data_IF_894434714867
#
_entry.id   IF_894434714867
#
_cell.length_a   1.000
_cell.length_b   1.000
_cell.length_c   1.000
_cell.angle_alpha   90.00
_cell.angle_beta   90.00
_cell.angle_gamma   90.00
#
_symmetry.space_group_name_H-M   'P 1'
#
loop_
_entity.id
_entity.type
_entity.pdbx_description
1 polymer ?
#
# COMPACT_ATOMS: atom_id res chain seq x y z
N UNK A 1 -15.16 -9.07 -6.24
CA UNK A 1 -14.27 -8.32 -5.52
C UNK A 1 -13.00 -8.33 -5.68
N UNK A 2 -12.76 -6.81 -5.00
CA UNK A 2 -11.63 -6.70 -5.66
C UNK A 2 -10.73 -6.02 -4.93
N UNK A 3 -9.43 -5.64 -5.19
CA UNK A 3 -8.20 -4.84 -4.19
C UNK A 3 -9.18 -3.73 -3.48
N UNK A 4 -9.56 -2.97 -4.36
CA UNK A 4 -10.15 -2.00 -3.91
C UNK A 4 -11.24 -1.78 -3.16
N UNK A 5 -12.29 -3.01 -3.18
CA UNK A 5 -13.03 -3.37 -1.82
C UNK A 5 -12.83 -3.65 -1.01
N UNK A 6 -11.31 -4.11 -0.64
CA UNK A 6 -10.73 -4.63 0.79
C UNK A 6 -10.53 -2.92 1.47
N UNK A 7 -10.53 -1.72 1.03
CA UNK A 7 -10.24 -0.58 1.16
C UNK A 7 -11.00 0.97 1.78
N UNK A 8 -12.27 0.14 0.81
CA UNK A 8 -13.00 1.38 1.03
C UNK A 8 -14.77 0.95 1.31
N UNK A 9 -15.25 -0.04 1.42
CA UNK A 9 -16.44 -0.44 2.04
C UNK A 9 -16.18 -1.93 3.10
N UNK A 10 -17.47 -2.07 4.22
CA UNK A 10 -17.72 -3.14 4.56
C UNK A 10 -17.95 -4.44 3.61
N UNK A 11 -17.18 -5.40 3.32
CA UNK A 11 -17.18 -6.32 2.72
C UNK A 11 -16.69 -7.67 2.72
N UNK A 12 -17.47 -8.61 2.10
CA UNK A 12 -17.39 -10.02 2.51
C UNK A 12 -16.58 -11.04 1.65
N UNK A 13 -15.70 -11.30 2.08
CA UNK A 13 -15.03 -12.57 1.07
C UNK A 13 -15.10 -14.07 1.51
N UNK A 14 -15.31 -14.45 0.47
CA UNK A 14 -15.03 -16.53 0.87
C UNK A 14 -13.23 -16.86 0.50
N UNK A 15 -12.71 -17.70 1.23
CA UNK A 15 -11.98 -18.36 1.17
C UNK A 15 -12.05 -19.46 1.83
N UNK A 16 -11.78 -20.64 1.45
CA UNK A 16 -11.88 -22.40 1.16
C UNK A 16 -12.84 -22.62 2.39
N UNK A 17 -14.19 -21.90 1.83
CA UNK A 17 -15.28 -22.03 1.72
C UNK A 17 -16.21 -21.58 3.16
N UNK A 18 -15.44 -20.33 3.66
CA UNK A 18 -15.36 -19.81 4.58
C UNK A 18 -15.48 -18.30 4.77
N UNK A 19 -16.56 -17.94 4.90
CA UNK A 19 -16.92 -16.00 4.50
C UNK A 19 -16.17 -15.53 5.91
N UNK A 20 -15.64 -14.33 5.33
CA UNK A 20 -15.04 -13.53 6.14
C UNK A 20 -15.54 -11.78 5.98
N UNK A 21 -15.66 -11.08 7.46
CA UNK A 21 -16.30 -10.00 7.24
C UNK A 21 -15.58 -9.20 7.58
N UNK A 22 -15.22 -7.78 6.62
CA UNK A 22 -14.32 -7.33 6.78
C UNK A 22 -14.95 -5.51 6.98
N UNK A 23 -14.89 -5.08 8.11
CA UNK A 23 -14.93 -3.70 8.26
C UNK A 23 -14.37 -2.71 8.23
N UNK A 24 -14.46 -1.15 8.19
CA UNK A 24 -13.46 -0.31 8.35
C UNK A 24 -12.31 -0.97 9.62
N UNK A 25 -10.96 -0.59 9.62
CA UNK A 25 -10.24 -0.74 10.31
C UNK A 25 -10.04 0.39 12.15
N UNK A 26 -10.53 -0.39 12.97
CA UNK A 26 -10.81 -0.28 14.54
C UNK A 26 -9.22 1.16 15.05
N UNK A 27 -9.62 2.31 16.00
CA UNK A 27 -8.46 2.76 16.53
C UNK A 27 -7.35 1.62 16.92
N UNK A 28 -8.05 -0.05 17.74
CA UNK A 28 -7.60 -0.73 18.46
C UNK A 28 -6.57 -0.97 17.16
N UNK A 29 -7.29 -1.67 16.23
CA UNK A 29 -6.61 -2.51 14.89
C UNK A 29 -4.97 -1.70 14.38
N UNK A 30 -5.65 -0.51 14.43
CA UNK A 30 -4.55 0.62 13.66
C UNK A 30 -3.78 0.80 14.42
N UNK A 31 -3.66 0.69 15.96
CA UNK A 31 -2.54 0.82 16.82
C UNK A 31 -1.90 -0.59 17.01
N UNK A 32 -2.70 -1.59 16.79
CA UNK A 32 -1.88 -3.08 16.80
C UNK A 32 -0.97 -3.08 15.35
N UNK A 33 -1.34 -2.43 14.26
CA UNK A 33 -0.59 -2.29 12.80
C UNK A 33 0.66 -1.67 12.91
N UNK A 34 0.33 -0.18 13.90
CA UNK A 34 1.33 0.71 14.13
C UNK A 34 2.99 -0.17 14.88
N UNK A 35 1.92 -0.83 16.13
CA UNK A 35 3.43 -1.67 16.76
C UNK A 35 3.86 -2.40 15.92
N UNK A 36 3.22 -3.44 14.90
CA UNK A 36 3.96 -4.31 14.14
C UNK A 36 4.51 -3.68 13.43
N UNK A 37 4.75 -2.50 12.50
CA UNK A 37 5.85 -1.85 11.80
C UNK A 37 6.75 -1.28 12.56
N UNK A 38 6.59 -0.75 13.96
CA UNK A 38 8.02 -0.53 14.55
C UNK A 38 8.59 -1.88 14.82
N UNK A 39 7.97 -2.81 15.41
CA UNK A 39 8.62 -4.18 15.39
C UNK A 39 9.63 -4.34 14.43
N UNK A 40 8.64 -4.47 12.80
CA UNK A 40 9.52 -4.91 12.09
C UNK A 40 10.71 -3.87 11.69
N UNK A 41 10.35 -2.80 11.74
CA UNK A 41 11.88 -1.95 11.58
C UNK A 41 12.98 -2.57 12.75
N UNK A 42 12.90 -2.39 13.99
CA UNK A 42 13.35 -2.64 15.29
C UNK A 42 14.09 -4.06 14.41
N UNK A 43 13.39 -5.73 14.47
CA UNK A 43 13.89 -6.18 13.85
C UNK A 43 14.99 -6.19 12.66
N UNK A 44 14.65 -5.50 11.77
CA UNK A 44 15.54 -5.30 10.55
C UNK A 44 16.72 -4.74 10.87
N UNK A 45 16.83 -4.26 12.04
CA UNK A 45 18.26 -3.39 12.22
C UNK A 45 18.83 -4.28 13.22
N UNK A 46 18.04 -5.59 14.11
CA UNK A 46 18.63 -6.07 14.81
C UNK A 46 19.33 -7.58 14.25
N UNK A 47 19.24 -7.49 13.07
CA UNK A 47 18.99 -8.95 12.12
C UNK A 47 20.89 -8.55 11.08
N UNK A 48 21.05 -7.28 11.17
CA UNK A 48 22.17 -7.13 10.26
C UNK A 48 23.48 -6.66 11.41
N UNK A 49 23.49 -8.15 11.54
CA UNK A 49 24.66 -8.82 12.12
C UNK A 49 26.34 -8.09 11.92
N UNK A 50 26.01 -7.91 10.49
CA UNK A 50 27.83 -7.88 9.25
C UNK A 50 28.01 -6.21 9.38
N UNK A 51 27.10 -5.39 10.35
CA UNK A 51 27.62 -3.88 10.29
C UNK A 51 28.65 -3.89 11.68
N UNK A 52 29.20 -3.14 11.88
CA UNK A 52 29.96 -2.93 12.98
C UNK A 52 29.03 -2.20 14.03
N UNK A 53 29.44 -1.96 15.80
CA UNK A 53 28.10 -1.75 16.38
C UNK A 53 28.23 -0.30 16.64
N UNK A 54 28.77 0.49 16.28
CA UNK A 54 28.70 2.02 15.79
C UNK A 54 27.41 2.29 14.52
N UNK A 55 27.12 1.88 13.59
CA UNK A 55 26.18 1.81 12.27
C UNK A 55 25.22 1.09 12.87
N UNK A 56 25.05 0.08 14.01
CA UNK A 56 24.37 -0.46 14.38
C UNK A 56 23.12 0.41 15.45
N UNK A 57 23.77 1.23 15.93
CA UNK A 57 23.76 2.57 17.35
C UNK A 57 23.07 3.56 16.63
N UNK A 58 23.70 3.88 15.59
CA UNK A 58 22.97 5.12 14.36
C UNK A 58 21.71 4.48 14.41
N UNK A 59 21.83 3.29 13.66
CA UNK A 59 20.01 2.96 13.06
C UNK A 59 19.63 2.84 14.35
N UNK A 60 19.56 2.37 15.38
CA UNK A 60 18.37 2.06 16.76
C UNK A 60 18.13 3.87 17.42
N UNK A 61 19.18 4.92 17.11
CA UNK A 61 18.78 6.12 16.98
C UNK A 61 18.01 6.81 15.91
N UNK A 62 18.43 6.35 14.64
CA UNK A 62 16.85 7.04 13.80
C UNK A 62 16.06 6.25 13.91
N UNK A 63 15.90 5.01 14.20
CA UNK A 63 14.59 4.71 14.47
C UNK A 63 13.55 4.91 15.32
N UNK A 64 14.47 5.24 16.01
CA UNK A 64 13.92 6.13 17.86
C UNK A 64 13.19 7.81 17.49
N UNK A 65 13.90 8.42 16.49
CA UNK A 65 13.62 9.90 16.03
C UNK A 65 12.40 9.35 14.99
N UNK A 66 12.38 8.40 14.11
CA UNK A 66 11.10 7.72 12.81
C UNK A 66 9.53 7.60 14.18
N UNK A 67 10.29 7.16 15.19
CA UNK A 67 9.16 6.60 16.07
C UNK A 67 8.68 7.78 16.67
N UNK A 68 9.44 9.09 17.36
CA UNK A 68 8.64 10.09 17.61
C UNK A 68 8.67 11.29 16.60
N UNK A 69 8.95 10.87 15.92
CA UNK A 69 8.20 11.57 14.55
C UNK A 69 6.62 11.72 13.90
N UNK A 70 6.24 10.41 14.43
CA UNK A 70 5.16 9.95 14.32
C UNK A 70 5.35 9.02 13.19
N UNK A 71 6.14 8.62 12.70
CA UNK A 71 6.54 7.81 10.87
C UNK A 71 5.57 6.58 10.56
N UNK A 72 5.43 6.00 11.89
CA UNK A 72 4.65 4.72 12.06
C UNK A 72 3.42 5.03 12.68
N UNK A 73 2.52 6.00 12.59
CA UNK A 73 1.79 6.32 13.09
C UNK A 73 0.35 5.47 11.97
N UNK A 74 -1.03 6.10 12.34
CA UNK A 74 -2.02 5.93 11.06
C UNK A 74 -2.33 6.90 10.42
N UNK A 75 -2.10 6.63 8.93
CA UNK A 75 -1.54 7.67 8.05
C UNK A 75 -0.61 8.33 7.78
N UNK A 76 0.75 7.84 8.88
CA UNK A 76 2.02 8.20 8.42
C UNK A 76 2.47 7.64 7.27
N UNK A 77 3.53 8.35 6.85
CA UNK A 77 4.39 7.50 5.44
C UNK A 77 4.94 6.20 5.21
N UNK A 78 5.20 5.49 6.19
CA UNK A 78 5.89 4.53 6.33
C UNK A 78 4.28 3.28 6.47
N UNK A 79 3.12 3.82 7.30
CA UNK A 79 1.85 2.75 7.42
C UNK A 79 1.53 2.92 5.97
N UNK A 80 1.25 4.27 4.82
CA UNK A 80 0.56 3.91 4.24
C UNK A 80 1.45 3.60 2.93
N UNK A 81 2.68 3.83 2.74
CA UNK A 81 3.50 2.75 2.16
C UNK A 81 3.45 1.03 1.90
N UNK A 82 3.50 1.01 3.31
CA UNK A 82 2.91 -0.53 3.74
C UNK A 82 2.18 -1.44 3.22
N UNK A 83 0.80 -0.34 3.63
CA UNK A 83 -0.70 -0.61 2.66
C UNK A 83 -0.81 -0.81 1.59
N UNK A 84 0.41 -0.73 0.97
CA UNK A 84 0.51 -0.80 -0.87
C UNK A 84 0.94 -2.16 -0.98
N UNK A 85 1.61 -2.79 -0.08
CA UNK A 85 2.45 -3.88 -0.07
C UNK A 85 1.88 -5.10 0.11
N UNK A 86 2.06 -6.30 -0.75
CA UNK A 86 1.22 -7.25 -0.22
C UNK A 86 1.39 -7.67 1.27
N UNK A 87 1.96 -7.87 1.92
CA UNK A 87 2.87 -8.43 3.02
C UNK A 87 2.29 -7.25 3.76
N UNK A 88 1.94 -5.88 3.79
CA UNK A 88 1.31 -4.97 4.75
C UNK A 88 0.13 -5.32 4.88
N UNK A 89 -0.79 -5.71 3.30
CA UNK A 89 -2.02 -5.93 3.79
C UNK A 89 -2.81 -7.21 4.50
N UNK A 90 -1.68 -7.97 3.74
CA UNK A 90 -1.97 -9.24 4.72
C UNK A 90 -1.78 -9.43 5.82
N UNK A 91 -0.96 -8.54 6.61
CA UNK A 91 -0.94 -8.24 8.35
C UNK A 91 -2.53 -7.53 8.58
N UNK A 92 -2.56 -6.57 8.20
CA UNK A 92 -3.39 -6.08 8.25
C UNK A 92 -5.25 -6.73 8.47
N UNK A 93 -5.05 -7.69 7.29
CA UNK A 93 -6.62 -8.42 7.47
C UNK A 93 -6.40 -9.32 8.22
N UNK A 94 -5.08 -9.98 8.85
CA UNK A 94 -5.22 -11.02 9.63
C UNK A 94 -5.52 -9.94 11.01
N UNK A 95 -4.71 -9.10 11.31
CA UNK A 95 -5.66 -8.08 12.20
C UNK A 95 -7.03 -7.67 12.52
N UNK A 96 -7.61 -7.81 11.86
CA UNK A 96 -8.91 -7.04 11.21
C UNK A 96 -9.70 -8.22 11.21
N UNK A 97 -9.08 -9.48 11.13
CA UNK A 97 -10.45 -10.84 10.52
C UNK A 97 -9.49 -11.91 12.17
N UNK A 98 -9.05 -11.23 12.94
CA UNK A 98 -8.67 -12.36 14.04
C UNK A 98 -9.65 -12.95 14.56
N UNK A 99 -10.91 -12.28 14.99
CA UNK A 99 -11.69 -13.12 15.87
C UNK A 99 -12.32 -13.97 15.26
N UNK A 100 -12.62 -13.95 13.27
CA UNK A 100 -12.52 -14.59 12.42
C UNK A 100 -11.88 -15.97 12.08
N UNK A 101 -10.32 -15.76 12.93
CA UNK A 101 -9.45 -17.09 12.80
C UNK A 101 -8.54 -16.82 11.51
N UNK A 102 -8.79 -15.50 10.80
CA UNK A 102 -8.04 -15.50 9.30
C UNK A 102 -6.60 -15.77 10.36
N UNK A 103 -5.90 -16.43 9.78
CA UNK A 103 -4.42 -16.69 10.14
C UNK A 103 -3.39 -16.07 9.40
N UNK A 104 -2.29 -15.23 9.46
CA UNK A 104 -1.55 -14.44 8.54
C UNK A 104 -1.13 -15.37 7.18
N UNK A 105 -0.91 -16.72 7.26
CA UNK A 105 -0.86 -17.60 6.07
C UNK A 105 -1.92 -17.66 4.87
N UNK A 106 -3.09 -17.86 5.47
CA UNK A 106 -4.37 -17.22 4.73
C UNK A 106 -4.01 -16.35 4.21
N UNK A 107 -4.06 -15.16 4.69
CA UNK A 107 -4.05 -13.54 4.64
C UNK A 107 -3.07 -13.77 3.18
N UNK A 108 -2.15 -14.26 3.42
CA UNK A 108 -1.41 -13.85 2.25
C UNK A 108 -1.57 -15.03 1.11
N UNK A 109 -2.03 -15.97 1.44
CA UNK A 109 -2.46 -16.65 0.22
C UNK A 109 -3.67 -16.15 -0.61
N UNK A 110 -4.18 -15.37 0.19
CA UNK A 110 -5.64 -14.71 -0.20
C UNK A 110 -4.57 -13.10 -1.10
N UNK A 111 -4.06 -12.71 -0.77
CA UNK A 111 -3.58 -11.22 -1.56
C UNK A 111 -2.86 -11.67 -2.69
N UNK A 112 -1.69 -12.67 -2.47
CA UNK A 112 -0.96 -13.66 -3.62
C UNK A 112 -2.33 -13.76 -4.43
N UNK A 113 -3.38 -14.48 -4.50
CA UNK A 113 -4.34 -15.65 -5.31
C UNK A 113 -4.55 -13.73 -5.94
N UNK A 114 -5.33 -12.90 -5.24
CA UNK A 114 -5.46 -11.31 -5.62
C UNK A 114 -4.77 -10.79 -6.80
N UNK A 115 -3.66 -10.48 -6.37
CA UNK A 115 -2.41 -10.32 -7.13
C UNK A 115 -2.28 -11.24 -8.28
N UNK A 116 -2.02 -12.54 -8.30
CA UNK A 116 -2.19 -13.08 -9.42
C UNK A 116 -3.58 -13.08 -10.08
N UNK A 117 -4.43 -13.19 -10.11
CA UNK A 117 -5.73 -12.22 -10.38
C UNK A 117 -5.37 -11.12 -11.49
N UNK A 118 -5.31 -10.12 -10.88
CA UNK A 118 -4.84 -8.46 -11.39
C UNK A 118 -3.51 -9.28 -12.08
N UNK A 119 -2.85 -9.54 -12.12
CA UNK A 119 -1.41 -9.75 -13.01
C UNK A 119 -1.72 -10.72 -14.12
N UNK A 120 -2.52 -11.88 -14.19
CA UNK A 120 -3.13 -12.40 -15.81
C UNK A 120 -4.48 -11.49 -16.23
N UNK A 121 -5.37 -10.75 -15.61
CA UNK A 121 -5.44 -10.14 -16.10
C UNK A 121 -4.52 -9.16 -16.91
N UNK A 122 -4.04 -8.52 -15.90
CA UNK A 122 -2.80 -7.39 -16.98
C UNK A 122 -2.09 -7.86 -18.21
N UNK A 123 -1.84 -9.27 -17.87
CA UNK A 123 -1.33 -10.27 -18.70
C UNK A 123 -2.17 -10.02 -20.27
N UNK A 124 -3.33 -10.63 -19.82
CA UNK A 124 -4.32 -10.86 -20.83
C UNK A 124 -4.77 -9.18 -21.71
N UNK A 125 -4.00 -7.85 -21.17
CA UNK A 125 -4.26 -6.75 -21.84
C UNK A 125 -2.87 -6.38 -22.43
N UNK A 126 -2.34 -7.01 -22.59
CA UNK A 126 -1.06 -6.93 -23.74
C UNK A 126 -1.45 -7.15 -25.16
N UNK A 127 -3.11 -7.43 -25.21
CA UNK A 127 -3.58 -8.13 -26.16
C UNK A 127 -4.74 -6.84 -26.19
N UNK A 128 -4.69 -5.69 -27.31
CA UNK A 128 -5.52 -4.64 -27.40
C UNK A 128 -7.30 -4.93 -27.82
N UNK A 129 -7.89 -6.06 -26.50
CA UNK A 129 -8.94 -6.48 -26.93
C UNK A 129 -9.69 -5.37 -25.95
N UNK A 130 -11.37 -4.37 -26.62
CA UNK A 130 -11.73 -3.56 -25.72
C UNK A 130 -12.76 -4.31 -24.91
N UNK A 131 -12.94 -5.14 -25.15
CA UNK A 131 -14.31 -6.18 -23.90
C UNK A 131 -13.72 -7.12 -23.01
N UNK A 132 -12.23 -6.83 -22.78
CA UNK A 132 -11.15 -7.29 -21.86
C UNK A 132 -11.15 -6.33 -21.11
N UNK A 133 -11.09 -5.01 -21.30
CA UNK A 133 -10.68 -3.97 -20.54
C UNK A 133 -11.76 -3.67 -19.73
N UNK A 134 -13.37 -3.98 -20.49
CA UNK A 134 -14.35 -3.40 -19.57
C UNK A 134 -14.39 -4.36 -18.34
N UNK A 135 -14.12 -6.01 -18.58
CA UNK A 135 -14.21 -7.38 -17.62
C UNK A 135 -13.46 -6.65 -16.38
N UNK A 136 -12.43 -6.06 -17.05
CA UNK A 136 -11.31 -6.02 -15.55
C UNK A 136 -11.87 -4.82 -15.24
N UNK A 137 -12.09 -3.66 -15.90
CA UNK A 137 -12.80 -2.28 -14.93
C UNK A 137 -13.41 -2.74 -13.82
N UNK A 138 -14.23 -3.90 -14.37
CA UNK A 138 -15.89 -4.55 -13.61
C UNK A 138 -14.75 -5.41 -12.22
N UNK A 139 -13.82 -6.08 -12.38
CA UNK A 139 -13.09 -7.07 -11.55
C UNK A 139 -12.70 -6.35 -11.12
N UNK A 140 -11.44 -5.33 -10.98
CA UNK A 140 -10.84 -4.36 -10.12
C UNK A 140 -11.04 -3.02 -9.34
N UNK A 141 -12.55 -2.65 -10.05
CA UNK A 141 -13.53 -1.77 -9.63
C UNK A 141 -13.59 -0.22 -9.14
N UNK A 142 -12.58 -0.28 -10.68
CA UNK A 142 -12.47 0.71 -11.81
C UNK A 142 -13.65 1.58 -11.51
N UNK A 143 -13.46 3.24 -11.60
CA UNK A 143 -14.08 4.38 -11.96
C UNK A 143 -14.45 3.82 -14.15
N UNK A 144 -15.65 4.24 -14.30
CA UNK A 144 -15.98 3.82 -15.85
C UNK A 144 -15.08 4.56 -16.07
N UNK A 145 -14.61 5.44 -16.49
CA UNK A 145 -14.16 6.09 -17.57
C UNK A 145 -12.04 6.43 -16.86
N UNK A 146 -11.76 5.18 -16.21
CA UNK A 146 -10.39 5.22 -15.23
C UNK A 146 -9.47 4.71 -16.94
N UNK A 147 -10.00 4.09 -17.70
CA UNK A 147 -9.12 3.49 -19.01
C UNK A 147 -9.37 4.73 -20.22
N UNK A 148 -10.29 5.81 -19.93
CA UNK A 148 -10.71 6.62 -20.93
C UNK A 148 -9.61 7.90 -20.93
N UNK A 149 -8.72 7.66 -22.33
CA UNK A 149 -7.62 8.78 -22.21
C UNK A 149 -8.55 10.06 -22.48
N UNK A 150 -9.09 10.20 -21.94
CA UNK A 150 -9.87 11.95 -21.84
C UNK A 150 -9.47 12.24 -20.31
N UNK A 151 -7.84 12.55 -20.06
CA UNK A 151 -7.56 13.23 -19.09
C UNK A 151 -7.87 14.66 -19.46
N UNK A 152 -8.51 15.81 -18.85
CA UNK A 152 -8.21 16.91 -18.80
C UNK A 152 -6.45 17.52 -18.37
N UNK A 153 -5.60 17.29 -19.07
CA UNK A 153 -4.33 17.55 -19.16
C UNK A 153 -4.58 18.74 -18.37
N UNK A 154 -4.46 19.33 -17.22
CA UNK A 154 -4.55 20.50 -16.03
C UNK A 154 -3.19 21.36 -16.78
N UNK A 155 -2.57 22.60 -18.08
CA UNK A 155 -1.78 22.41 -18.45
C UNK A 155 -1.03 22.75 -17.48
N UNK A 156 0.52 22.41 -17.34
CA UNK A 156 1.81 22.67 -16.77
C UNK A 156 2.16 24.20 -16.92
N UNK A 157 1.65 24.72 -15.54
CA UNK A 157 2.07 26.17 -15.17
C UNK A 157 3.67 25.97 -14.80
N UNK A 158 4.16 25.86 -15.89
CA UNK A 158 5.84 26.40 -15.85
C UNK A 158 5.57 27.77 -15.92
N UNK A 159 5.93 28.60 -14.37
CA UNK A 159 6.28 29.36 -14.38
C UNK A 159 8.06 29.40 -13.95
N UNK A 160 8.65 29.42 -15.34
CA UNK A 160 10.09 29.59 -15.55
C UNK A 160 10.86 30.72 -14.59
N UNK A 161 10.79 30.45 -13.44
CA UNK A 161 11.48 31.83 -12.35
C UNK A 161 13.13 32.41 -13.15
N UNK A 162 13.22 32.87 -14.83
CA UNK A 162 14.55 33.11 -15.18
C UNK A 162 15.28 33.81 -13.67
N UNK A 163 16.26 33.96 -13.54
CA UNK A 163 17.24 34.60 -12.87
C UNK A 163 17.41 36.15 -13.94
N UNK A 164 17.64 36.84 -13.22
CA UNK A 164 17.68 38.11 -13.97
C UNK A 164 19.13 38.28 -14.03
N UNK A 165 19.91 38.55 -15.82
CA UNK A 165 21.34 38.28 -16.10
C UNK A 165 21.38 40.42 -15.97
N UNK A 166 22.51 40.83 -15.38
CA UNK A 166 22.29 42.11 -15.71
C UNK A 166 22.52 43.17 -16.78
N UNK A 167 21.93 44.20 -16.78
CA UNK A 167 22.00 45.18 -18.17
C UNK A 167 23.36 45.45 -18.94
N UNK A 168 23.75 45.69 -20.68
CA UNK A 168 24.14 45.85 -20.81
C UNK A 168 24.18 47.82 -21.35
N UNK A 169 25.33 48.73 -20.97
CA UNK A 169 25.47 49.82 -21.68
C UNK A 169 26.38 49.12 -22.97
N UNK A 170 26.11 50.55 -23.79
CA UNK A 170 26.91 51.34 -24.32
C UNK A 170 26.02 51.93 -25.61
#
# INVERSE_FOLDING_TARGET
MTLADFVNAPTEFVLDGKTYRIGKPTNAHQGEYQVWLEQLAYDGIARRRYQDDAARERAERFHGQDVAAGVYEWGGEIVVKRLMTPLGLAKLLTIMCRDQGLTFELAERLVELEAKKIAALMVSRATNDPKVLEAVRVTLGLPSDFFSSSSPTRPSTTESTTSPGSPTTS
#
